data_IF_821113664881
#
_entry.id   IF_821113664881
#
_cell.length_a   1.000
_cell.length_b   1.000
_cell.length_c   1.000
_cell.angle_alpha   90.00
_cell.angle_beta   90.00
_cell.angle_gamma   90.00
#
_symmetry.space_group_name_H-M   'P 1'
#
loop_
_entity.id
_entity.type
_entity.pdbx_description
1 polymer ?
#
# COMPACT_ATOMS: atom_id res chain seq x y z
N UNK A 1 39.73 37.97 10.73
CA UNK A 1 40.33 36.98 12.08
C UNK A 1 40.35 35.63 10.90
N UNK A 2 41.18 35.32 9.98
CA UNK A 2 42.59 34.97 10.71
C UNK A 2 42.59 33.19 11.67
N UNK A 3 43.66 32.46 11.03
CA UNK A 3 43.88 31.68 10.72
C UNK A 3 44.09 30.28 10.28
N UNK A 4 44.26 29.54 8.65
CA UNK A 4 45.96 29.50 8.27
C UNK A 4 46.50 29.03 9.34
N UNK A 5 47.16 27.73 9.11
CA UNK A 5 47.90 26.09 9.11
C UNK A 5 47.79 25.30 8.35
N UNK A 6 48.66 24.91 6.87
CA UNK A 6 49.98 24.98 6.29
C UNK A 6 50.70 23.34 6.86
N UNK A 7 50.66 22.68 6.05
CA UNK A 7 52.09 22.38 5.94
C UNK A 7 52.57 20.43 6.63
N UNK A 8 52.67 19.81 5.78
CA UNK A 8 54.35 18.93 5.00
C UNK A 8 54.24 18.21 4.34
N UNK A 9 54.87 18.40 3.25
CA UNK A 9 55.41 17.52 2.18
C UNK A 9 56.81 16.28 2.86
N UNK A 10 57.29 15.71 2.76
CA UNK A 10 58.49 14.65 2.64
C UNK A 10 58.30 13.88 1.74
N UNK A 11 59.15 13.79 0.13
CA UNK A 11 60.28 13.64 0.26
C UNK A 11 60.71 12.35 0.23
N UNK A 12 61.02 11.07 -0.69
CA UNK A 12 61.91 10.62 -1.60
C UNK A 12 63.14 9.96 -0.76
N UNK A 13 64.06 8.37 -0.80
CA UNK A 13 64.69 8.97 -2.03
C UNK A 13 64.70 7.47 -3.05
N UNK A 14 65.50 7.66 -3.99
CA UNK A 14 65.64 6.58 -4.91
C UNK A 14 66.80 5.69 -4.60
N UNK A 15 67.49 4.32 -4.84
CA UNK A 15 68.57 3.74 -4.40
C UNK A 15 68.69 3.10 -6.04
N UNK A 16 69.59 3.25 -6.81
CA UNK A 16 70.16 2.78 -8.01
C UNK A 16 71.58 2.00 -8.00
N UNK A 17 71.47 0.82 -7.82
CA UNK A 17 73.15 0.03 -7.82
C UNK A 17 73.20 -0.93 -9.21
N UNK A 18 74.12 -0.12 -9.94
CA UNK A 18 74.38 -1.08 -11.10
C UNK A 18 74.85 -2.40 -11.04
N UNK A 19 75.51 -3.06 -12.10
CA UNK A 19 76.36 -4.18 -12.57
C UNK A 19 76.68 -5.04 -12.14
N UNK A 20 76.66 -6.44 -13.20
CA UNK A 20 76.95 -7.46 -13.53
C UNK A 20 77.41 -8.22 -14.47
N UNK A 21 78.35 -7.96 -15.38
CA UNK A 21 78.25 -8.51 -16.86
C UNK A 21 79.48 -9.92 -16.09
N UNK A 22 78.98 -11.23 -16.85
CA UNK A 22 80.57 -12.09 -17.66
C UNK A 22 78.98 -13.26 -17.82
N UNK A 23 79.20 -13.36 -19.34
CA UNK A 23 80.21 -14.02 -20.06
C UNK A 23 79.99 -15.66 -19.67
N UNK A 24 78.98 -16.29 -20.48
CA UNK A 24 80.15 -17.67 -21.24
C UNK A 24 79.97 -18.16 -22.04
N UNK A 25 80.10 -18.65 -23.23
CA UNK A 25 79.82 -19.09 -24.84
C UNK A 25 79.82 -20.68 -24.61
N UNK A 26 78.65 -21.31 -25.75
CA UNK A 26 78.76 -22.34 -26.29
C UNK A 26 78.25 -23.66 -25.79
N UNK A 27 77.32 -24.32 -26.90
CA UNK A 27 77.73 -25.45 -27.98
C UNK A 27 76.35 -25.66 -28.58
N UNK A 28 77.30 -25.70 -29.63
CA UNK A 28 76.23 -25.87 -30.65
C UNK A 28 75.80 -27.41 -31.18
N UNK A 29 74.78 -28.28 -30.80
CA UNK A 29 74.61 -29.48 -31.64
C UNK A 29 72.83 -29.41 -32.28
N UNK A 30 73.26 -29.23 -33.94
CA UNK A 30 72.54 -29.97 -34.57
C UNK A 30 72.03 -31.24 -34.21
N UNK A 31 70.74 -31.35 -34.36
CA UNK A 31 69.75 -32.15 -34.93
C UNK A 31 68.78 -32.44 -35.19
N UNK A 32 69.05 -32.23 -36.64
CA UNK A 32 68.04 -32.43 -38.30
C UNK A 32 66.96 -33.08 -37.88
N UNK A 33 65.58 -32.76 -37.12
CA UNK A 33 64.82 -34.28 -37.69
C UNK A 33 63.50 -33.39 -38.32
N UNK A 34 63.31 -34.25 -39.47
CA UNK A 34 62.34 -33.28 -40.21
C UNK A 34 60.85 -34.51 -39.55
N UNK A 35 60.08 -33.16 -38.85
CA UNK A 35 59.06 -33.69 -38.25
C UNK A 35 57.58 -33.38 -39.34
N UNK A 36 57.25 -34.35 -40.51
CA UNK A 36 56.07 -34.55 -40.74
C UNK A 36 55.12 -33.57 -40.03
N UNK A 37 54.54 -32.95 -40.85
CA UNK A 37 53.12 -32.05 -40.44
C UNK A 37 52.36 -32.99 -39.88
N UNK A 38 51.68 -33.49 -39.25
CA UNK A 38 50.84 -34.12 -38.96
C UNK A 38 49.50 -32.98 -38.61
N UNK A 39 49.01 -33.29 -39.62
CA UNK A 39 47.80 -32.30 -39.61
C UNK A 39 46.49 -32.61 -38.05
N UNK A 40 47.14 -31.66 -37.27
CA UNK A 40 46.16 -32.27 -36.07
C UNK A 40 44.65 -31.46 -36.29
N UNK A 41 43.94 -31.71 -36.73
CA UNK A 41 42.68 -30.75 -36.55
C UNK A 41 42.35 -30.64 -35.16
N UNK A 42 42.28 -29.26 -35.17
CA UNK A 42 41.82 -28.84 -33.64
C UNK A 42 40.79 -29.56 -33.28
N UNK A 43 41.25 -30.08 -32.48
CA UNK A 43 39.76 -31.05 -31.73
C UNK A 43 39.06 -29.73 -30.85
N UNK A 44 37.91 -29.26 -31.79
CA UNK A 44 36.78 -28.45 -31.49
C UNK A 44 36.52 -28.69 -30.37
N UNK A 45 36.89 -28.49 -29.18
CA UNK A 45 36.23 -28.03 -28.03
C UNK A 45 35.13 -27.42 -27.68
N UNK A 46 33.80 -28.86 -27.77
CA UNK A 46 32.73 -28.22 -27.79
C UNK A 46 32.63 -26.95 -26.88
N UNK A 47 31.87 -25.64 -27.72
CA UNK A 47 31.53 -24.20 -26.66
C UNK A 47 30.63 -24.72 -25.77
N UNK A 48 31.14 -24.58 -24.69
CA UNK A 48 30.26 -24.52 -23.01
C UNK A 48 29.35 -24.15 -23.46
N UNK A 49 28.01 -24.87 -23.01
CA UNK A 49 26.46 -24.24 -23.14
C UNK A 49 26.51 -24.30 -21.59
N UNK A 50 25.75 -23.01 -21.17
CA UNK A 50 25.35 -22.62 -20.21
C UNK A 50 23.83 -23.69 -19.85
N UNK A 51 23.64 -23.61 -18.83
CA UNK A 51 22.61 -24.35 -18.05
C UNK A 51 21.31 -23.61 -17.90
N UNK A 52 20.03 -23.76 -18.66
CA UNK A 52 19.60 -22.49 -18.49
C UNK A 52 17.47 -23.13 -18.41
N UNK A 53 16.77 -22.31 -17.34
CA UNK A 53 15.49 -22.43 -17.22
C UNK A 53 15.19 -22.11 -18.17
N UNK A 54 13.93 -22.60 -18.70
CA UNK A 54 12.76 -21.99 -19.73
C UNK A 54 11.66 -21.40 -19.40
N UNK A 55 10.79 -20.39 -20.05
CA UNK A 55 9.26 -19.68 -19.59
C UNK A 55 8.83 -19.53 -21.26
N UNK A 56 7.40 -19.51 -20.78
CA UNK A 56 6.26 -19.12 -22.20
C UNK A 56 6.12 -17.84 -21.27
N UNK A 57 5.56 -17.38 -23.02
CA UNK A 57 4.48 -15.52 -22.32
C UNK A 57 3.57 -16.66 -21.72
N UNK A 58 2.95 -15.17 -20.98
CA UNK A 58 1.25 -15.51 -20.57
C UNK A 58 0.72 -14.09 -20.76
N UNK A 59 -0.48 -14.95 -20.99
CA UNK A 59 -1.65 -13.59 -20.89
C UNK A 59 -2.83 -13.41 -20.09
N UNK A 60 -2.32 -14.35 -18.88
CA UNK A 60 -3.11 -13.96 -17.54
C UNK A 60 -3.57 -12.33 -17.39
N UNK A 61 -4.13 -11.84 -16.86
CA UNK A 61 -4.88 -10.45 -16.77
C UNK A 61 -3.47 -9.98 -16.00
N UNK A 62 -3.12 -8.94 -16.08
CA UNK A 62 -2.23 -7.80 -15.27
C UNK A 62 -2.85 -6.95 -14.72
N UNK A 63 -2.39 -6.40 -13.67
CA UNK A 63 -3.22 -5.28 -12.72
C UNK A 63 -2.04 -4.34 -11.82
N UNK A 64 -2.03 -3.70 -11.92
CA UNK A 64 -1.00 -2.93 -10.92
C UNK A 64 -1.80 -2.00 -10.16
N UNK A 65 -1.60 -2.17 -8.86
CA UNK A 65 -2.41 -1.66 -7.70
C UNK A 65 -1.59 -0.85 -6.67
N UNK A 66 -2.34 0.35 -6.31
CA UNK A 66 -1.58 1.14 -4.99
C UNK A 66 -2.83 1.04 -3.70
N UNK A 67 -2.06 1.05 -2.72
CA UNK A 67 -2.90 0.77 -1.66
C UNK A 67 -2.76 2.66 -1.13
N UNK A 68 -4.21 3.11 -0.13
CA UNK A 68 -4.42 4.44 0.49
C UNK A 68 -5.13 4.17 1.63
N UNK A 69 -4.45 4.84 2.38
CA UNK A 69 -5.67 4.71 3.75
C UNK A 69 -6.82 5.08 3.78
N UNK A 70 -7.60 4.63 4.57
CA UNK A 70 -8.89 5.05 4.61
C UNK A 70 -9.26 4.75 5.97
N UNK A 71 -9.59 5.86 6.75
CA UNK A 71 -10.22 6.14 8.46
C UNK A 71 -11.43 5.88 8.42
N UNK A 72 -12.37 5.40 9.58
CA UNK A 72 -13.09 4.72 9.49
C UNK A 72 -13.82 5.70 10.49
N UNK A 73 -15.12 6.37 10.18
CA UNK A 73 -15.88 7.55 10.54
C UNK A 73 -17.49 6.84 10.40
N UNK A 74 -18.30 7.63 11.40
CA UNK A 74 -19.45 7.95 11.54
C UNK A 74 -20.09 9.60 10.74
N UNK A 75 -20.86 9.35 9.58
CA UNK A 75 -21.28 10.86 9.60
C UNK A 75 -22.23 11.52 10.03
N UNK A 76 -22.88 10.94 10.73
CA UNK A 76 -24.19 11.26 11.65
C UNK A 76 -23.98 10.95 12.63
N UNK A 77 -24.10 12.10 13.67
CA UNK A 77 -23.60 12.00 15.05
C UNK A 77 -24.98 12.97 15.99
N UNK A 78 -25.56 12.26 16.69
CA UNK A 78 -26.98 13.21 16.89
C UNK A 78 -26.30 13.67 18.98
N UNK A 79 -26.23 15.00 19.07
CA UNK A 79 -26.19 15.27 20.34
C UNK A 79 -27.42 15.59 20.63
N UNK A 80 -27.62 15.20 22.19
CA UNK A 80 -28.82 15.23 22.78
C UNK A 80 -28.25 16.74 24.03
N UNK A 81 -29.07 17.03 23.93
CA UNK A 81 -29.55 18.38 25.04
C UNK A 81 -30.50 18.38 25.30
N UNK A 82 -30.04 19.16 26.76
CA UNK A 82 -31.29 19.82 27.77
C UNK A 82 -32.31 20.52 27.33
N UNK A 83 -33.81 20.45 27.58
CA UNK A 83 -34.57 20.84 27.34
C UNK A 83 -35.34 22.32 28.23
N UNK A 84 -34.71 22.02 29.29
CA UNK A 84 -35.06 23.00 30.35
C UNK A 84 -34.14 23.09 31.10
N UNK A 85 -33.64 24.22 32.15
CA UNK A 85 -32.79 24.57 33.03
C UNK A 85 -33.38 23.60 34.22
N UNK A 86 -32.36 23.03 34.89
CA UNK A 86 -32.57 22.43 36.18
C UNK A 86 -31.53 21.10 36.51
N UNK A 87 -31.75 20.24 37.54
CA UNK A 87 -30.72 18.97 37.87
C UNK A 87 -31.18 17.89 37.54
N UNK A 88 -30.01 17.18 36.95
CA UNK A 88 -30.20 15.54 36.21
C UNK A 88 -30.83 14.88 37.73
N UNK A 89 -32.05 14.30 37.49
CA UNK A 89 -32.47 13.25 38.49
C UNK A 89 -32.29 12.54 38.15
N UNK A 90 -31.96 11.35 37.24
CA UNK A 90 -31.79 10.29 36.68
C UNK A 90 -30.70 10.49 35.24
N UNK A 91 -29.61 9.30 35.32
CA UNK A 91 -28.89 9.23 34.07
C UNK A 91 -28.88 8.02 34.36
N UNK A 92 -29.78 7.25 33.05
CA UNK A 92 -29.94 6.09 32.40
C UNK A 92 -29.05 5.68 31.49
N UNK A 93 -27.87 5.93 30.91
CA UNK A 93 -27.03 5.82 29.68
C UNK A 93 -25.60 6.19 30.17
N UNK A 94 -25.02 5.13 29.80
CA UNK A 94 -23.26 5.24 30.30
C UNK A 94 -22.93 5.42 28.71
N UNK A 95 -21.51 5.74 28.66
CA UNK A 95 -20.17 5.77 27.30
C UNK A 95 -20.10 4.56 26.70
N UNK A 96 -20.58 4.08 25.30
CA UNK A 96 -20.53 2.62 25.28
C UNK A 96 -21.99 1.77 25.15
N UNK A 97 -22.66 2.34 26.00
CA UNK A 97 -24.68 1.94 25.83
C UNK A 97 -24.87 1.94 24.28
N UNK A 98 -25.54 0.84 23.85
CA UNK A 98 -26.04 0.71 23.01
C UNK A 98 -27.86 1.46 23.35
N UNK A 99 -28.45 2.73 22.76
CA UNK A 99 -29.59 3.04 22.37
C UNK A 99 -30.80 2.73 21.40
N UNK A 100 -31.77 3.10 21.71
CA UNK A 100 -33.19 3.07 20.43
C UNK A 100 -33.94 4.44 20.41
N UNK A 101 -33.85 4.58 19.56
CA UNK A 101 -34.19 5.92 19.08
C UNK A 101 -36.00 6.38 19.99
N UNK A 102 -36.19 6.78 20.58
CA UNK A 102 -36.96 7.60 21.62
C UNK A 102 -36.59 7.04 22.90
N UNK A 103 -35.89 6.44 23.08
CA UNK A 103 -35.29 5.91 24.37
C UNK A 103 -34.94 6.70 25.72
N UNK A 104 -35.91 6.98 27.01
CA UNK A 104 -35.58 7.83 28.05
C UNK A 104 -33.59 7.52 28.13
N UNK A 105 -32.86 8.85 28.38
CA UNK A 105 -31.38 8.62 28.81
C UNK A 105 -31.33 9.90 29.73
N UNK A 106 -32.55 10.99 30.27
CA UNK A 106 -32.09 11.75 30.97
C UNK A 106 -33.64 12.18 31.71
N UNK A 107 -33.55 12.56 32.74
CA UNK A 107 -34.61 13.06 33.44
C UNK A 107 -33.86 14.79 34.25
N UNK A 108 -34.60 15.39 33.75
CA UNK A 108 -34.53 17.37 34.62
C UNK A 108 -35.28 17.24 35.32
N UNK A 109 -34.98 17.67 36.89
CA UNK A 109 -36.18 18.23 37.90
C UNK A 109 -36.02 20.02 37.67
N UNK A 110 -37.04 20.49 37.39
CA UNK A 110 -36.74 22.19 37.52
C UNK A 110 -36.37 22.46 39.26
N UNK A 111 -35.69 23.59 38.57
CA UNK A 111 -35.43 24.35 40.45
C UNK A 111 -36.17 24.51 41.51
N UNK A 112 -37.53 25.42 40.81
CA UNK A 112 -38.38 25.28 41.68
C UNK A 112 -39.31 23.78 41.97
N UNK A 113 -39.20 23.07 41.02
CA UNK A 113 -39.64 21.63 41.33
C UNK A 113 -39.24 20.77 42.66
N UNK A 114 -37.57 20.73 42.28
CA UNK A 114 -37.02 20.76 43.70
C UNK A 114 -37.11 20.92 44.82
N UNK A 115 -37.63 22.45 44.83
CA UNK A 115 -37.35 22.80 46.03
C UNK A 115 -38.76 23.10 46.81
N UNK A 116 -39.82 23.09 45.88
CA UNK A 116 -41.18 23.14 45.99
C UNK A 116 -41.91 22.15 45.91
N UNK A 117 -42.45 21.16 45.20
CA UNK A 117 -42.89 20.53 44.33
C UNK A 117 -43.54 19.44 45.41
N UNK A 118 -43.52 18.86 46.80
CA UNK A 118 -43.65 18.34 47.41
C UNK A 118 -44.58 18.99 48.60
N UNK A 119 -44.66 20.31 48.85
CA UNK A 119 -45.28 21.01 49.61
C UNK A 119 -46.56 21.35 48.63
N UNK A 120 -46.28 21.72 47.10
CA UNK A 120 -47.60 21.75 46.59
C UNK A 120 -48.71 20.68 46.40
N UNK A 121 -47.73 19.60 46.32
CA UNK A 121 -48.30 18.13 46.13
C UNK A 121 -49.03 17.86 47.18
N UNK A 122 -48.63 17.99 48.98
CA UNK A 122 -49.69 17.83 49.69
C UNK A 122 -50.68 18.76 50.09
N UNK A 123 -50.57 20.02 49.65
CA UNK A 123 -51.70 20.70 49.65
C UNK A 123 -52.84 20.68 48.58
N UNK A 124 -52.26 20.07 47.60
CA UNK A 124 -53.62 19.72 46.51
C UNK A 124 -53.33 18.16 45.87
N UNK A 125 -53.77 16.94 46.02
CA UNK A 125 -53.15 16.15 46.15
C UNK A 125 -53.55 15.99 44.55
N UNK A 126 -54.44 16.77 44.13
CA UNK A 126 -55.10 16.69 42.61
C UNK A 126 -54.43 17.39 41.88
N UNK A 127 -53.49 18.18 42.24
CA UNK A 127 -52.21 18.98 41.42
C UNK A 127 -51.13 18.44 41.48
N UNK A 128 -50.70 17.02 40.39
CA UNK A 128 -49.18 16.99 39.74
C UNK A 128 -48.10 17.65 39.51
N UNK A 129 -47.62 18.76 40.58
CA UNK A 129 -46.93 19.54 39.78
C UNK A 129 -45.23 18.90 39.96
N UNK A 130 -44.66 18.14 38.50
CA UNK A 130 -43.67 17.06 38.78
C UNK A 130 -42.13 17.97 38.45
N UNK A 131 -42.51 18.85 37.44
CA UNK A 131 -41.22 19.70 37.18
C UNK A 131 -40.39 18.96 36.45
N UNK A 132 -40.99 17.49 36.20
CA UNK A 132 -39.94 16.35 35.26
C UNK A 132 -39.90 16.44 34.11
N UNK A 133 -38.57 17.12 33.59
CA UNK A 133 -38.85 16.57 31.61
C UNK A 133 -37.61 15.50 31.56
N UNK A 134 -38.16 14.48 30.62
CA UNK A 134 -37.85 13.39 29.93
C UNK A 134 -36.80 13.95 28.69
N UNK A 135 -35.73 13.61 28.62
CA UNK A 135 -34.85 13.40 27.33
C UNK A 135 -34.52 12.53 27.23
N UNK A 136 -34.95 11.86 25.83
CA UNK A 136 -35.12 10.52 24.95
C UNK A 136 -33.72 10.71 23.60
N UNK A 137 -33.26 9.97 23.65
CA UNK A 137 -32.69 9.78 21.86
C UNK A 137 -33.03 9.89 20.74
N UNK A 138 -32.55 10.87 19.71
CA UNK A 138 -33.21 11.84 18.92
C UNK A 138 -32.59 10.52 17.98
N UNK A 139 -32.13 9.33 17.94
CA UNK A 139 -31.49 8.52 16.98
C UNK A 139 -31.10 7.28 17.75
N UNK A 140 -31.21 6.22 16.97
CA UNK A 140 -30.62 4.69 17.67
C UNK A 140 -29.34 4.90 17.28
N UNK A 141 -28.30 4.46 18.07
CA UNK A 141 -27.30 4.11 17.88
C UNK A 141 -25.85 3.95 19.32
N UNK A 142 -24.90 4.15 19.07
CA UNK A 142 -23.95 3.88 20.59
C UNK A 142 -23.72 5.31 21.01
N UNK A 143 -23.60 5.48 22.14
CA UNK A 143 -23.45 6.74 23.20
C UNK A 143 -21.63 6.63 22.68
N UNK A 144 -20.59 7.65 22.16
CA UNK A 144 -19.85 8.20 22.45
C UNK A 144 -19.28 8.91 23.73
N UNK A 145 -20.48 10.07 24.44
CA UNK A 145 -19.87 10.53 25.08
C UNK A 145 -21.01 10.98 26.08
N UNK A 146 -21.04 11.19 27.52
CA UNK A 146 -22.01 11.75 28.36
C UNK A 146 -21.18 12.40 28.98
N UNK A 147 -21.82 13.65 29.10
CA UNK A 147 -21.09 14.96 29.51
C UNK A 147 -21.46 15.11 30.76
N UNK A 148 -22.39 14.92 31.47
CA UNK A 148 -22.63 15.07 33.13
C UNK A 148 -23.30 13.95 33.76
N UNK A 149 -23.43 13.87 35.38
CA UNK A 149 -23.81 12.51 36.03
C UNK A 149 -24.83 13.56 36.82
N UNK A 150 -25.43 12.30 37.86
CA UNK A 150 -26.49 12.48 38.19
C UNK A 150 -26.45 13.94 39.26
N UNK A 151 -26.87 14.59 39.62
CA UNK A 151 -27.23 15.62 40.57
C UNK A 151 -26.53 16.83 40.02
N UNK A 152 -25.86 17.01 38.71
CA UNK A 152 -25.42 17.98 38.13
C UNK A 152 -26.58 19.27 37.72
N UNK A 153 -26.29 20.17 37.68
CA UNK A 153 -27.34 21.22 37.22
C UNK A 153 -26.56 21.60 35.73
N UNK A 154 -27.96 21.41 35.13
CA UNK A 154 -27.51 22.17 33.57
C UNK A 154 -28.74 22.96 33.11
N UNK A 155 -28.43 23.77 31.66
CA UNK A 155 -28.58 24.63 30.84
C UNK A 155 -29.49 24.44 29.92
N UNK A 156 -30.53 24.76 29.72
CA UNK A 156 -30.98 24.44 28.40
C UNK A 156 -30.28 24.94 27.45
N UNK A 157 -30.01 23.50 26.10
CA UNK A 157 -29.60 23.45 25.00
C UNK A 157 -28.11 23.27 25.33
N UNK A 158 -27.79 23.07 26.45
CA UNK A 158 -26.39 22.22 27.14
C UNK A 158 -26.33 20.91 26.42
N UNK A 159 -25.28 20.43 26.37
CA UNK A 159 -24.60 19.02 25.65
C UNK A 159 -24.65 17.91 26.83
N UNK A 160 -25.67 17.00 26.77
CA UNK A 160 -25.83 16.06 28.22
C UNK A 160 -25.13 14.93 27.06
N UNK A 161 -25.11 14.18 26.36
CA UNK A 161 -24.48 13.27 25.21
C UNK A 161 -24.24 13.29 24.04
N UNK A 162 -23.45 12.71 22.96
CA UNK A 162 -23.56 12.72 22.01
C UNK A 162 -23.99 10.87 21.38
N UNK A 163 -24.48 10.72 20.82
CA UNK A 163 -24.98 9.36 20.31
C UNK A 163 -24.38 9.18 18.39
N UNK A 164 -23.70 8.30 18.40
CA UNK A 164 -23.41 7.73 16.96
C UNK A 164 -24.50 6.95 16.05
N UNK A 165 -24.86 7.70 15.17
CA UNK A 165 -25.57 6.73 14.34
C UNK A 165 -24.96 5.50 13.71
N UNK A 166 -24.55 4.39 13.73
CA UNK A 166 -24.50 2.79 12.83
C UNK A 166 -24.40 2.95 11.64
N UNK A 167 -25.97 3.60 11.53
CA UNK A 167 -26.38 3.06 9.56
C UNK A 167 -25.42 4.06 9.15
N UNK A 168 -24.73 5.46 9.85
CA UNK A 168 -24.17 6.44 9.22
C UNK A 168 -22.47 5.74 8.87
N UNK A 169 -22.18 4.40 8.78
CA UNK A 169 -20.59 4.29 8.82
C UNK A 169 -20.31 4.28 7.40
N UNK A 170 -19.30 4.52 7.40
CA UNK A 170 -18.18 5.00 5.87
C UNK A 170 -16.75 4.87 6.74
N UNK A 171 -15.91 4.85 4.97
CA UNK A 171 -14.55 5.15 5.04
C UNK A 171 -14.11 6.01 4.39
N UNK A 172 -13.23 7.30 5.20
CA UNK A 172 -12.87 8.65 4.19
C UNK A 172 -11.39 8.01 3.39
N UNK A 173 -11.30 7.42 2.77
CA UNK A 173 -10.01 7.34 1.83
C UNK A 173 -9.36 8.91 1.07
N UNK A 174 -8.06 8.82 2.36
CA UNK A 174 -7.40 10.03 1.54
C UNK A 174 -6.71 10.08 0.15
N UNK A 175 -7.25 10.67 -0.68
CA UNK A 175 -6.74 10.30 -2.58
C UNK A 175 -5.65 11.42 -2.59
N UNK A 176 -5.02 11.50 -2.98
CA UNK A 176 -3.68 12.09 -3.96
C UNK A 176 -4.55 12.44 -5.09
N UNK A 177 -4.60 14.07 -5.61
CA UNK A 177 -5.12 14.74 -6.14
C UNK A 177 -4.85 14.65 -7.65
N UNK A 178 -3.57 13.86 -7.78
CA UNK A 178 -3.07 13.29 -9.48
C UNK A 178 -3.88 12.67 -9.28
N UNK A 179 -3.87 10.91 -8.44
CA UNK A 179 -4.90 9.98 -8.84
C UNK A 179 -6.08 10.25 -9.08
N UNK A 180 -7.12 10.95 -8.66
CA UNK A 180 -8.61 11.43 -8.98
C UNK A 180 -9.07 11.21 -10.11
N UNK A 181 -7.99 11.03 -11.72
CA UNK A 181 -8.26 10.60 -13.33
C UNK A 181 -8.60 9.05 -12.94
N UNK A 182 -7.56 8.38 -11.47
CA UNK A 182 -7.86 6.50 -12.29
C UNK A 182 -9.45 5.68 -11.55
N UNK A 183 -9.77 7.32 -10.21
CA UNK A 183 -10.80 6.36 -9.77
C UNK A 183 -12.09 6.77 -10.46
N UNK A 184 -12.18 7.43 -11.43
CA UNK A 184 -13.43 7.80 -12.11
C UNK A 184 -13.98 6.14 -13.12
N UNK A 185 -13.45 5.56 -13.01
CA UNK A 185 -14.15 4.10 -13.36
C UNK A 185 -13.81 2.78 -12.69
N UNK A 186 -13.24 3.43 -11.40
CA UNK A 186 -13.54 1.96 -9.84
C UNK A 186 -14.57 2.58 -9.25
N UNK A 187 -15.61 1.50 -9.23
CA UNK A 187 -17.22 1.51 -8.63
C UNK A 187 -16.75 0.45 -7.62
N UNK A 188 -16.13 -0.55 -7.55
CA UNK A 188 -15.91 -1.60 -6.56
C UNK A 188 -14.18 -1.20 -6.00
N UNK A 189 -14.63 -1.66 -4.66
CA UNK A 189 -13.53 -1.59 -3.83
C UNK A 189 -12.83 -2.48 -2.89
N UNK A 190 -11.86 -3.00 -2.57
CA UNK A 190 -11.64 -3.52 -1.57
C UNK A 190 -11.01 -2.98 -0.65
N UNK A 191 -11.45 -3.00 0.84
CA UNK A 191 -11.18 -2.61 1.26
C UNK A 191 -10.36 -3.75 2.81
N UNK A 192 -9.50 -3.46 3.22
CA UNK A 192 -8.62 -4.37 4.20
C UNK A 192 -8.52 -3.32 5.47
N UNK A 193 -8.89 -4.50 6.57
CA UNK A 193 -9.00 -4.25 7.96
C UNK A 193 -7.34 -4.58 8.43
N UNK A 194 -6.71 -3.84 9.74
CA UNK A 194 -5.37 -4.21 10.34
C UNK A 194 -5.89 -5.82 11.15
N UNK A 195 -6.74 -6.60 10.53
CA UNK A 195 -6.56 -7.52 11.40
C UNK A 195 -6.67 -8.89 10.29
N UNK A 196 -6.56 -7.84 8.92
CA UNK A 196 -6.74 -8.65 7.07
C UNK A 196 -7.72 -9.19 7.54
N UNK A 197 -8.81 -8.78 7.61
CA UNK A 197 -10.08 -8.78 7.20
C UNK A 197 -10.36 -8.31 5.60
N UNK A 198 -11.35 -8.66 4.55
CA UNK A 198 -11.57 -7.68 3.25
C UNK A 198 -13.15 -7.50 3.71
N UNK A 199 -13.24 -6.02 2.87
CA UNK A 199 -14.44 -6.06 3.25
C UNK A 199 -14.53 -5.11 1.94
N UNK A 200 -15.65 -5.48 0.97
CA UNK A 200 -16.40 -5.37 -0.21
C UNK A 200 -17.05 -3.84 -0.01
N UNK A 201 -15.84 -2.45 -0.84
CA UNK A 201 -16.62 -1.25 -0.68
C UNK A 201 -16.88 -0.51 -2.13
N UNK A 202 -17.72 0.13 -1.74
CA UNK A 202 -18.52 0.82 -3.32
C UNK A 202 -17.95 2.79 -2.81
N UNK A 203 -17.17 2.26 -4.07
CA UNK A 203 -16.80 4.32 -3.94
C UNK A 203 -17.92 5.30 -3.93
N UNK A 204 -18.03 6.15 -2.86
CA UNK A 204 -19.32 7.32 -2.98
C UNK A 204 -18.76 8.37 -4.04
N UNK A 205 -18.96 9.34 -2.81
CA UNK A 205 -18.58 10.94 -3.94
C UNK A 205 -17.53 11.30 -3.05
N UNK A 206 -16.48 11.86 -3.35
CA UNK A 206 -15.59 13.15 -3.54
C UNK A 206 -15.93 14.13 -2.31
N UNK A 207 -15.42 14.36 -1.21
CA UNK A 207 -15.67 16.06 -0.66
C UNK A 207 -14.77 17.23 -1.20
N UNK A 208 -15.76 18.12 -1.85
CA UNK A 208 -14.84 19.50 -2.81
C UNK A 208 -14.31 20.22 -1.48
N UNK A 209 -13.59 19.41 -0.88
CA UNK A 209 -12.02 20.03 0.14
C UNK A 209 -11.13 19.41 -0.28
N UNK A 210 -9.79 20.00 -0.36
CA UNK A 210 -8.48 19.17 -0.18
C UNK A 210 -7.91 19.60 0.39
N UNK A 211 -7.14 18.37 1.52
CA UNK A 211 -6.35 19.31 2.36
C UNK A 211 -4.92 19.88 1.71
N UNK A 212 -4.56 20.94 2.23
CA UNK A 212 -3.75 21.92 1.72
C UNK A 212 -2.18 21.42 1.86
N UNK A 213 -1.79 20.45 3.06
CA UNK A 213 -0.69 19.91 3.33
C UNK A 213 -0.62 19.06 2.54
N UNK A 214 -1.21 17.83 2.22
CA UNK A 214 -0.93 16.78 1.67
C UNK A 214 -1.94 16.66 0.94
N UNK A 215 -2.27 17.82 -0.09
CA UNK A 215 -2.73 17.82 -1.23
C UNK A 215 -3.65 16.45 -1.77
N UNK A 216 -4.19 16.25 -0.32
CA UNK A 216 -5.19 14.81 -1.00
C UNK A 216 -6.80 15.29 -1.05
N UNK A 217 -7.70 14.58 -1.52
CA UNK A 217 -9.14 14.80 -1.35
C UNK A 217 -9.50 13.58 -0.72
N UNK A 218 -10.90 13.56 0.25
CA UNK A 218 -11.60 12.78 1.17
C UNK A 218 -12.53 12.33 -0.20
N UNK A 219 -12.36 10.70 0.11
CA UNK A 219 -13.51 9.97 -0.84
C UNK A 219 -14.30 9.27 0.26
N UNK A 220 -15.64 9.26 -0.12
CA UNK A 220 -16.43 8.20 0.74
C UNK A 220 -16.19 6.87 0.22
N UNK A 221 -16.00 5.58 0.97
CA UNK A 221 -16.19 4.86 0.76
C UNK A 221 -17.22 3.85 1.63
N UNK A 222 -18.29 3.32 1.12
CA UNK A 222 -19.45 2.77 1.96
C UNK A 222 -19.17 1.09 1.40
N UNK A 223 -19.43 0.94 3.07
CA UNK A 223 -19.07 -0.29 3.28
C UNK A 223 -20.14 -1.14 3.64
N UNK A 224 -20.58 -2.57 3.37
CA UNK A 224 -21.49 -3.11 4.08
C UNK A 224 -21.17 -4.35 4.69
N UNK A 225 -21.26 -4.07 6.11
CA UNK A 225 -20.45 -4.77 7.16
C UNK A 225 -21.51 -5.11 8.47
N UNK A 226 -21.55 -5.95 8.99
CA UNK A 226 -22.45 -6.56 10.51
C UNK A 226 -21.66 -6.35 11.77
N UNK A 227 -20.00 -6.13 11.10
CA UNK A 227 -19.19 -5.66 12.87
C UNK A 227 -19.42 -4.52 13.00
N UNK A 228 -19.30 -4.07 14.21
CA UNK A 228 -19.39 -2.68 14.86
C UNK A 228 -17.61 -2.29 14.65
N UNK A 229 -17.14 -1.76 13.86
CA UNK A 229 -15.68 -1.22 12.84
C UNK A 229 -15.72 0.09 14.32
N UNK A 230 -14.51 0.20 14.98
CA UNK A 230 -14.40 0.95 15.99
C UNK A 230 -14.28 2.77 14.82
N UNK A 231 -14.58 3.88 15.60
CA UNK A 231 -14.08 4.72 14.66
C UNK A 231 -12.76 5.15 15.06
N UNK A 232 -12.08 5.76 13.82
CA UNK A 232 -10.69 6.32 14.08
C UNK A 232 -9.85 4.86 13.32
N UNK A 233 -10.40 3.76 12.71
CA UNK A 233 -9.86 2.46 12.41
C UNK A 233 -9.31 2.59 11.21
N UNK A 234 -7.68 2.71 10.89
CA UNK A 234 -7.12 2.71 9.48
C UNK A 234 -7.46 1.44 9.22
N UNK A 235 -8.46 1.44 7.62
CA UNK A 235 -8.03 0.40 7.31
C UNK A 235 -6.84 1.00 5.46
N UNK A 236 -6.86 0.19 5.04
CA UNK A 236 -5.77 -0.08 3.73
C UNK A 236 -6.87 -0.42 2.58
N UNK A 237 -7.15 0.15 1.27
CA UNK A 237 -7.99 0.92 0.33
C UNK A 237 -7.09 0.25 -1.21
N UNK A 238 -7.38 -0.62 -1.79
CA UNK A 238 -6.64 -1.22 -2.90
C UNK A 238 -6.91 -0.62 -3.98
N UNK A 239 -6.77 0.32 -4.87
CA UNK A 239 -6.85 0.97 -6.01
C UNK A 239 -6.38 0.52 -7.29
N UNK A 240 -7.14 -0.13 -8.27
CA UNK A 240 -6.22 -0.51 -9.71
C UNK A 240 -5.71 0.67 -10.25
N UNK A 241 -4.32 1.00 -10.36
CA UNK A 241 -3.67 2.21 -11.29
C UNK A 241 -3.50 1.92 -12.70
N UNK A 242 -3.54 0.88 -13.20
CA UNK A 242 -4.01 0.29 -14.48
C UNK A 242 -3.71 -1.49 -14.64
N UNK A 243 -4.26 -1.71 -15.81
CA UNK A 243 -4.69 -3.01 -15.67
C UNK A 243 -4.73 -3.19 -17.85
N UNK A 244 -3.94 -4.19 -17.82
CA UNK A 244 -3.70 -4.91 -19.13
C UNK A 244 -4.40 -6.36 -19.38
N UNK A 245 -5.93 -6.17 -19.63
CA UNK A 245 -6.74 -7.81 -20.00
C UNK A 245 -6.27 -8.87 -20.78
N UNK A 246 -5.37 -8.58 -21.33
CA UNK A 246 -4.55 -9.78 -22.51
C UNK A 246 -3.21 -9.28 -23.15
N UNK A 247 -2.68 -9.16 -22.04
CA UNK A 247 -0.95 -8.90 -21.86
C UNK A 247 -0.11 -10.42 -22.51
N UNK A 248 0.83 -9.41 -23.67
CA UNK A 248 1.91 -10.61 -23.47
C UNK A 248 2.65 -10.39 -22.67
N UNK A 249 2.79 -11.10 -21.78
CA UNK A 249 3.36 -11.06 -20.24
C UNK A 249 4.74 -12.09 -20.18
N UNK A 250 5.95 -11.73 -19.59
CA UNK A 250 7.07 -13.00 -19.05
C UNK A 250 7.15 -12.52 -17.69
N UNK A 251 7.81 -13.53 -16.93
CA UNK A 251 8.66 -13.48 -15.44
C UNK A 251 9.29 -12.24 -15.21
N UNK A 252 9.44 -11.37 -14.79
CA UNK A 252 10.29 -10.68 -14.20
C UNK A 252 11.67 -10.52 -14.55
N UNK A 253 11.94 -11.84 -13.79
CA UNK A 253 13.48 -12.66 -13.74
C UNK A 253 13.81 -12.99 -15.44
N UNK A 254 12.80 -13.24 -16.33
CA UNK A 254 13.23 -12.86 -17.71
C UNK A 254 13.64 -11.55 -18.25
N UNK A 255 13.56 -10.76 -18.00
CA UNK A 255 14.07 -9.56 -18.66
C UNK A 255 15.20 -9.34 -17.91
N UNK A 256 16.10 -9.06 -18.73
CA UNK A 256 17.57 -8.21 -18.66
C UNK A 256 17.70 -6.70 -19.47
N UNK A 257 18.25 -6.09 -18.12
CA UNK A 257 18.97 -4.64 -18.79
C UNK A 257 20.19 -4.66 -18.34
N UNK A 258 20.28 -2.98 -19.31
CA UNK A 258 21.90 -2.72 -18.85
C UNK A 258 21.77 -2.00 -17.68
N UNK A 259 23.34 -1.78 -17.50
CA UNK A 259 23.44 -0.82 -16.31
C UNK A 259 23.02 0.33 -15.80
N UNK A 260 22.47 0.94 -16.63
CA UNK A 260 21.85 2.46 -16.86
C UNK A 260 19.95 2.15 -16.68
N UNK A 261 19.65 0.94 -16.90
CA UNK A 261 18.28 0.49 -16.79
C UNK A 261 17.30 1.23 -18.16
N UNK A 262 18.03 1.66 -19.12
CA UNK A 262 17.74 2.20 -20.16
C UNK A 262 17.29 1.15 -21.33
N UNK A 263 17.82 -0.02 -21.32
CA UNK A 263 17.76 -0.52 -22.20
C UNK A 263 17.04 -2.39 -21.57
N UNK A 264 16.41 -2.81 -22.27
CA UNK A 264 15.51 -3.88 -21.96
C UNK A 264 15.63 -5.21 -23.03
N UNK A 265 15.80 -6.27 -22.83
CA UNK A 265 15.87 -7.30 -23.68
C UNK A 265 16.09 -8.89 -23.07
N UNK A 266 15.28 -10.14 -23.99
CA UNK A 266 14.79 -11.08 -23.47
C UNK A 266 15.97 -12.08 -24.12
N UNK A 267 15.92 -12.96 -24.05
CA UNK A 267 16.78 -14.44 -24.03
C UNK A 267 15.81 -15.13 -25.00
N UNK A 268 15.11 -15.21 -26.21
CA UNK A 268 14.46 -15.88 -26.90
C UNK A 268 14.92 -17.24 -27.46
N UNK A 269 15.05 -18.42 -27.57
CA UNK A 269 14.81 -19.54 -28.42
C UNK A 269 14.74 -20.03 -29.30
N UNK A 270 15.52 -19.73 -30.28
CA UNK A 270 15.66 -20.08 -31.57
C UNK A 270 15.98 -21.74 -31.99
N UNK A 271 16.06 -22.24 -31.06
CA UNK A 271 16.12 -24.04 -30.66
C UNK A 271 16.27 -24.15 -29.23
N UNK A 272 16.47 -25.88 -29.28
CA UNK A 272 17.01 -26.21 -28.04
C UNK A 272 18.42 -25.98 -27.16
N UNK A 273 18.88 -25.75 -28.09
CA UNK A 273 20.38 -25.33 -28.25
C UNK A 273 21.00 -24.06 -28.26
N UNK A 274 20.26 -22.97 -28.83
CA UNK A 274 20.74 -21.66 -28.67
C UNK A 274 19.65 -20.71 -28.64
N UNK A 275 20.04 -19.51 -27.80
CA UNK A 275 19.11 -18.50 -27.97
C UNK A 275 19.78 -16.99 -28.48
N UNK A 276 18.90 -15.94 -28.39
CA UNK A 276 19.29 -14.78 -29.13
C UNK A 276 18.71 -13.96 -28.42
N UNK A 277 19.52 -12.47 -28.63
CA UNK A 277 19.11 -11.71 -27.55
C UNK A 277 17.78 -10.69 -28.76
N UNK A 278 16.73 -10.13 -28.19
CA UNK A 278 15.80 -9.45 -28.53
C UNK A 278 15.61 -8.74 -27.46
N UNK A 279 15.78 -7.62 -28.59
CA UNK A 279 15.42 -5.91 -27.23
C UNK A 279 14.13 -5.54 -27.68
N UNK A 280 13.46 -5.27 -26.21
CA UNK A 280 11.82 -4.92 -26.01
C UNK A 280 11.40 -3.87 -25.77
N UNK A 281 10.47 -3.49 -25.47
CA UNK A 281 9.92 -2.26 -25.17
C UNK A 281 8.69 -3.23 -23.97
N UNK A 282 9.29 -2.35 -22.42
CA UNK A 282 8.22 -2.97 -21.24
C UNK A 282 6.78 -2.19 -21.73
N UNK A 283 5.80 -3.23 -21.00
CA UNK A 283 4.54 -2.19 -20.93
C UNK A 283 3.94 -2.12 -19.36
N UNK A 284 2.84 -2.57 -18.57
CA UNK A 284 2.74 -2.47 -17.55
C UNK A 284 3.62 -3.79 -16.84
N UNK A 285 4.38 -3.29 -15.41
CA UNK A 285 5.13 -3.69 -14.80
C UNK A 285 4.61 -4.46 -13.58
N UNK A 286 4.17 -5.42 -13.15
CA UNK A 286 3.55 -6.22 -11.83
C UNK A 286 4.93 -6.97 -10.60
N UNK A 287 4.71 -7.31 -9.95
CA UNK A 287 5.77 -7.82 -8.89
C UNK A 287 6.23 -9.04 -9.48
N UNK A 288 5.74 -10.10 -10.54
CA UNK A 288 6.00 -11.16 -10.83
C UNK A 288 6.30 -10.97 -12.79
N UNK A 289 5.25 -10.31 -13.35
CA UNK A 289 5.45 -10.19 -14.42
C UNK A 289 5.97 -9.18 -15.09
N UNK A 290 6.03 -8.72 -16.59
CA UNK A 290 6.17 -7.73 -16.82
C UNK A 290 5.77 -8.43 -18.16
N UNK A 291 4.92 -6.62 -19.35
CA UNK A 291 4.14 -6.86 -20.19
C UNK A 291 5.17 -6.58 -21.25
N UNK A 292 4.95 -6.96 -22.39
CA UNK A 292 5.95 -6.91 -23.32
C UNK A 292 4.98 -6.10 -24.31
N UNK A 293 5.44 -4.86 -25.00
CA UNK A 293 4.45 -4.00 -25.71
C UNK A 293 5.20 -4.23 -27.21
N UNK A 294 6.50 -4.23 -27.73
CA UNK A 294 7.31 -4.93 -28.66
C UNK A 294 8.73 -5.37 -28.26
N UNK A 295 8.82 -6.30 -29.39
CA UNK A 295 8.25 -6.99 -30.49
C UNK A 295 7.09 -7.75 -30.32
N UNK A 296 6.18 -7.79 -31.20
CA UNK A 296 5.17 -9.00 -30.71
C UNK A 296 5.50 -10.78 -30.80
N UNK A 297 5.58 -10.81 -29.87
CA UNK A 297 6.06 -12.73 -29.55
C UNK A 297 4.72 -13.60 -30.28
N UNK A 298 4.83 -14.48 -30.64
CA UNK A 298 4.28 -15.94 -30.77
C UNK A 298 4.04 -16.64 -29.84
N UNK A 299 2.65 -17.30 -29.33
CA UNK A 299 2.11 -18.05 -28.26
C UNK A 299 3.04 -19.03 -27.65
N UNK A 300 3.91 -19.85 -29.25
CA UNK A 300 4.59 -20.81 -28.75
C UNK A 300 6.58 -20.17 -28.55
N UNK A 301 6.76 -19.37 -28.81
CA UNK A 301 8.17 -18.67 -27.92
C UNK A 301 8.29 -18.78 -27.07
N UNK A 302 9.68 -19.56 -26.65
CA UNK A 302 10.16 -19.70 -25.57
C UNK A 302 11.39 -19.04 -25.25
N UNK A 303 11.26 -18.54 -23.87
CA UNK A 303 12.40 -17.55 -23.51
C UNK A 303 12.97 -17.70 -21.85
N UNK A 304 14.11 -17.67 -22.29
CA UNK A 304 15.26 -18.15 -20.87
C UNK A 304 14.60 -17.64 -19.63
N UNK A 305 14.22 -18.51 -18.33
CA UNK A 305 13.84 -17.62 -17.68
C UNK A 305 14.98 -17.47 -16.48
N UNK A 306 16.12 -18.19 -16.29
CA UNK A 306 17.21 -18.22 -15.35
C UNK A 306 19.13 -18.66 -16.06
N UNK A 307 19.67 -18.83 -16.02
CA UNK A 307 20.49 -18.72 -16.51
C UNK A 307 21.13 -17.62 -17.71
N UNK A 308 20.41 -16.78 -17.76
CA UNK A 308 20.27 -15.68 -18.94
C UNK A 308 21.31 -14.18 -18.60
N UNK A 309 21.82 -14.42 -17.29
CA UNK A 309 22.55 -13.06 -16.93
C UNK A 309 24.19 -12.92 -17.70
N UNK A 310 24.63 -12.21 -18.36
CA UNK A 310 26.12 -12.49 -18.98
C UNK A 310 26.03 -13.40 -20.49
N UNK A 311 25.30 -13.60 -20.80
CA UNK A 311 24.78 -14.57 -21.93
C UNK A 311 25.24 -13.24 -23.22
N UNK A 312 25.69 -14.23 -24.69
CA UNK A 312 25.97 -13.49 -25.75
C UNK A 312 24.99 -12.71 -26.48
N UNK A 313 25.10 -12.65 -27.57
CA UNK A 313 23.54 -11.85 -28.20
C UNK A 313 22.86 -12.96 -28.94
N UNK A 314 24.13 -13.83 -29.11
CA UNK A 314 23.58 -15.43 -29.60
C UNK A 314 24.80 -16.60 -28.64
N UNK A 315 23.69 -17.05 -27.86
CA UNK A 315 23.93 -18.19 -26.57
C UNK A 315 23.94 -19.50 -27.39
N UNK A 316 24.62 -20.46 -26.60
CA UNK A 316 24.59 -21.72 -26.70
C UNK A 316 24.12 -22.13 -25.30
N UNK A 317 23.44 -22.89 -25.64
CA UNK A 317 22.25 -23.36 -23.97
C UNK A 317 22.20 -24.56 -24.04
N UNK A 318 22.07 -25.25 -22.47
CA UNK A 318 21.67 -26.24 -22.36
C UNK A 318 20.62 -26.39 -21.45
N UNK A 319 18.94 -27.00 -21.74
CA UNK A 319 17.89 -26.62 -20.86
C UNK A 319 17.93 -27.63 -19.94
N UNK A 320 17.67 -27.08 -18.84
CA UNK A 320 17.59 -28.13 -17.73
C UNK A 320 15.95 -28.24 -17.33
N UNK A 321 15.88 -29.67 -17.95
CA UNK A 321 14.30 -30.07 -17.04
C UNK A 321 14.29 -30.48 -15.72
N UNK A 322 14.05 -29.58 -15.42
CA UNK A 322 13.21 -29.97 -13.68
C UNK A 322 11.70 -30.48 -13.65
#
# INVERSE_FOLDING_TARGET
MEQLVNKKMSSKPYYTVTLGLASICLILSACNSSATLDNRELDKTPDPKTPVSVTQISHAPLSDYIELNATATFQQKGIIKASSNGYLQTVNVKKGDYVKGGQPLFTVITKEARSIGNAINSLDPSFKFTGLTRITANTAGFVGEVSHQKGDYVQEGEQLAVITNLNSFVFLMDLPYELTGIIKNQKALQVTLPDGQKLAGKMGRSLPLVDSASQTQRVIIQVKTQQVIPEGLIAKVKLVRSESLNPIALPKESILTNETQDEFWVMKLMNDTTAVKVNIQKGLETGSYVEIKSPLFKPNDRFILTGNYGLPDTAKIMINHK
#
